data_IF_428238676052
#
_entry.id   IF_428238676052
#
_cell.length_a   1.000
_cell.length_b   1.000
_cell.length_c   1.000
_cell.angle_alpha   90.00
_cell.angle_beta   90.00
_cell.angle_gamma   90.00
#
_symmetry.space_group_name_H-M   'P 1'
#
loop_
_entity.id
_entity.type
_entity.pdbx_description
1 polymer ?
#
# COMPACT_ATOMS: atom_id res chain seq x y z
N UNK A 1 -26.86 -3.73 -35.19
CA UNK A 1 -27.56 -4.89 -34.60
C UNK A 1 -28.51 -4.52 -33.42
N UNK A 2 -29.29 -5.57 -33.42
CA UNK A 2 -30.39 -5.28 -32.45
C UNK A 2 -30.14 -5.11 -30.96
N UNK A 3 -31.01 -4.02 -30.31
CA UNK A 3 -31.32 -3.78 -28.94
C UNK A 3 -31.07 -4.90 -28.38
N UNK A 4 -31.85 -6.47 -28.88
CA UNK A 4 -31.84 -7.95 -28.36
C UNK A 4 -30.88 -7.91 -28.25
N UNK A 5 -29.69 -8.09 -29.12
CA UNK A 5 -28.62 -8.59 -29.00
C UNK A 5 -27.63 -8.26 -27.82
N UNK A 6 -27.21 -6.37 -28.32
CA UNK A 6 -27.01 -5.67 -26.85
C UNK A 6 -27.51 -5.97 -25.38
N UNK A 7 -28.80 -6.43 -25.48
CA UNK A 7 -29.42 -6.65 -23.93
C UNK A 7 -28.91 -8.01 -23.54
N UNK A 8 -28.53 -9.32 -24.39
CA UNK A 8 -28.28 -10.31 -24.05
C UNK A 8 -27.02 -10.57 -23.69
N UNK A 9 -25.95 -9.94 -24.54
CA UNK A 9 -24.78 -9.39 -24.14
C UNK A 9 -24.40 -9.04 -22.52
N UNK A 10 -25.46 -8.00 -22.38
CA UNK A 10 -25.21 -7.38 -21.16
C UNK A 10 -25.65 -8.24 -20.05
N UNK A 11 -26.56 -9.34 -20.41
CA UNK A 11 -26.93 -9.97 -19.57
C UNK A 11 -26.28 -11.05 -19.05
N UNK A 12 -25.39 -11.94 -19.99
CA UNK A 12 -24.37 -13.11 -19.80
C UNK A 12 -22.79 -11.92 -19.28
N UNK A 13 -22.83 -11.02 -19.79
CA UNK A 13 -21.84 -10.10 -18.90
C UNK A 13 -21.71 -10.29 -17.34
N UNK A 14 -23.37 -9.51 -16.79
CA UNK A 14 -24.03 -9.78 -15.30
C UNK A 14 -23.58 -10.83 -14.50
N UNK A 15 -24.23 -11.93 -15.61
CA UNK A 15 -24.05 -13.08 -14.96
C UNK A 15 -22.81 -13.55 -14.72
N UNK A 16 -21.89 -13.45 -15.98
CA UNK A 16 -20.38 -13.87 -15.70
C UNK A 16 -20.04 -13.42 -14.16
N UNK A 17 -20.81 -11.64 -14.27
CA UNK A 17 -19.99 -10.59 -13.15
C UNK A 17 -19.96 -11.14 -11.60
N UNK A 18 -21.88 -11.30 -11.52
CA UNK A 18 -22.26 -12.00 -10.42
C UNK A 18 -21.43 -13.48 -9.92
N UNK A 19 -21.50 -13.96 -11.03
CA UNK A 19 -20.49 -15.70 -10.47
C UNK A 19 -19.42 -15.57 -10.14
N UNK A 20 -18.73 -14.54 -10.96
CA UNK A 20 -17.11 -14.20 -10.33
C UNK A 20 -16.84 -13.77 -9.00
N UNK A 21 -18.22 -12.87 -8.40
CA UNK A 21 -18.34 -12.01 -7.24
C UNK A 21 -18.46 -13.45 -5.94
N UNK A 22 -19.72 -13.79 -6.60
CA UNK A 22 -20.21 -14.92 -5.36
C UNK A 22 -18.73 -16.12 -5.28
N UNK A 23 -18.02 -16.07 -6.09
CA UNK A 23 -16.94 -17.07 -6.07
C UNK A 23 -15.66 -16.47 -5.33
N UNK A 24 -15.62 -15.19 -5.28
CA UNK A 24 -14.45 -14.36 -4.27
C UNK A 24 -15.45 -14.52 -3.15
N UNK A 25 -16.54 -14.22 -2.62
CA UNK A 25 -17.27 -13.71 -1.59
C UNK A 25 -17.49 -15.65 -0.49
N UNK A 26 -17.30 -16.04 -1.80
CA UNK A 26 -17.40 -17.89 -0.71
C UNK A 26 -16.01 -18.06 -0.17
N UNK A 27 -15.00 -17.68 -1.01
CA UNK A 27 -13.88 -18.05 -0.85
C UNK A 27 -13.28 -16.92 0.64
N UNK A 28 -13.77 -16.02 0.62
CA UNK A 28 -13.51 -14.96 1.76
C UNK A 28 -14.50 -15.68 2.85
N UNK A 29 -15.63 -15.97 2.46
CA UNK A 29 -16.65 -16.65 3.68
C UNK A 29 -15.83 -18.14 3.97
N UNK A 30 -15.69 -18.76 3.63
CA UNK A 30 -14.92 -19.61 4.21
C UNK A 30 -13.46 -20.12 4.94
N UNK A 31 -12.57 -18.82 4.57
CA UNK A 31 -11.60 -18.35 5.36
C UNK A 31 -12.00 -17.55 6.30
N UNK A 32 -13.16 -16.99 6.42
CA UNK A 32 -13.73 -16.21 8.17
C UNK A 32 -13.90 -17.49 9.00
N UNK A 33 -14.79 -18.03 8.11
CA UNK A 33 -15.18 -19.36 9.14
C UNK A 33 -14.30 -20.52 9.97
N UNK A 34 -13.28 -21.11 8.91
CA UNK A 34 -11.83 -21.20 9.60
C UNK A 34 -11.33 -20.78 10.50
N UNK A 35 -11.32 -19.24 10.56
CA UNK A 35 -10.81 -18.66 11.77
C UNK A 35 -11.46 -18.75 12.80
N UNK A 36 -12.75 -18.75 12.58
CA UNK A 36 -13.64 -19.03 13.72
C UNK A 36 -13.87 -20.27 14.46
N UNK A 37 -13.51 -20.98 13.64
CA UNK A 37 -13.59 -22.51 14.24
C UNK A 37 -12.18 -22.59 14.94
N UNK A 38 -10.77 -21.71 14.34
CA UNK A 38 -10.06 -21.43 15.35
C UNK A 38 -9.70 -20.75 16.49
N UNK A 39 -10.41 -19.51 16.50
CA UNK A 39 -11.25 -19.42 17.65
C UNK A 39 -11.75 -19.90 18.67
N UNK A 40 -12.72 -20.75 18.44
CA UNK A 40 -13.63 -21.55 19.27
C UNK A 40 -12.45 -22.49 19.87
N UNK A 41 -11.20 -23.20 19.19
CA UNK A 41 -10.28 -23.85 19.69
C UNK A 41 -9.75 -23.73 20.64
N UNK A 42 -9.04 -22.40 20.35
CA UNK A 42 -8.73 -21.20 20.70
C UNK A 42 -9.14 -21.37 22.50
N UNK A 43 -10.22 -20.89 22.40
CA UNK A 43 -11.04 -20.87 23.79
C UNK A 43 -11.13 -22.57 24.63
N UNK A 44 -11.39 -23.46 23.37
CA UNK A 44 -11.44 -25.21 24.46
C UNK A 44 -10.13 -25.17 24.88
N UNK A 45 -8.77 -24.39 24.48
CA UNK A 45 -7.56 -25.07 24.69
C UNK A 45 -7.22 -24.07 26.33
N UNK A 46 -8.43 -22.95 26.53
CA UNK A 46 -8.02 -22.20 27.87
C UNK A 46 -9.00 -22.89 28.74
N UNK A 47 -10.15 -23.70 28.08
CA UNK A 47 -10.61 -24.09 29.41
C UNK A 47 -10.34 -25.70 29.98
N UNK A 48 -8.99 -25.86 29.20
CA UNK A 48 -8.01 -26.98 29.53
C UNK A 48 -8.23 -28.35 29.02
N UNK A 49 -9.43 -28.44 27.77
CA UNK A 49 -9.47 -29.52 27.23
C UNK A 49 -8.81 -29.88 25.90
N UNK A 50 -8.30 -31.07 25.72
CA UNK A 50 -7.75 -31.87 24.81
C UNK A 50 -8.11 -31.07 23.30
N UNK A 51 -7.33 -30.47 22.85
CA UNK A 51 -7.54 -29.89 22.03
C UNK A 51 -6.65 -30.27 20.22
N UNK A 52 -5.87 -31.41 20.82
CA UNK A 52 -4.99 -31.78 19.55
C UNK A 52 -5.56 -32.48 18.48
N UNK A 53 -6.27 -32.67 18.51
CA UNK A 53 -7.04 -33.64 17.36
C UNK A 53 -7.91 -32.60 16.51
N UNK A 54 -8.64 -31.78 17.28
CA UNK A 54 -9.58 -30.69 16.80
C UNK A 54 -8.61 -29.18 15.93
N UNK A 55 -7.29 -29.09 16.10
CA UNK A 55 -6.30 -28.53 15.45
C UNK A 55 -5.24 -28.88 14.93
N UNK A 56 -5.45 -30.69 14.40
CA UNK A 56 -4.68 -31.31 14.11
C UNK A 56 -5.74 -31.05 12.39
N UNK A 57 -6.86 -31.56 12.94
CA UNK A 57 -8.38 -31.32 11.79
C UNK A 57 -8.29 -29.99 10.69
N UNK A 58 -7.65 -29.02 11.61
CA UNK A 58 -7.72 -27.24 11.32
C UNK A 58 -6.59 -27.19 10.41
N UNK A 59 -5.59 -27.91 10.54
CA UNK A 59 -4.16 -27.43 10.11
C UNK A 59 -4.08 -28.36 8.62
N UNK A 60 -4.62 -29.61 8.68
CA UNK A 60 -4.82 -30.16 7.56
C UNK A 60 -5.93 -29.64 6.71
N UNK A 61 -7.10 -29.42 7.11
CA UNK A 61 -8.27 -28.26 6.05
C UNK A 61 -7.58 -26.88 5.57
N UNK A 62 -6.61 -26.37 5.87
CA UNK A 62 -6.40 -25.05 5.69
C UNK A 62 -4.74 -24.91 5.49
N UNK A 63 -4.26 -26.45 4.99
CA UNK A 63 -2.66 -26.21 4.42
C UNK A 63 -2.87 -25.48 3.33
N UNK A 64 -3.44 -25.30 2.24
CA UNK A 64 -3.37 -25.00 1.31
C UNK A 64 -3.60 -23.01 1.68
N UNK A 65 -4.07 -22.81 2.37
CA UNK A 65 -3.77 -21.31 2.62
C UNK A 65 -2.57 -20.73 3.07
N UNK A 66 -1.63 -21.27 3.05
CA UNK A 66 -0.14 -21.08 3.00
C UNK A 66 0.25 -20.89 1.88
N UNK A 67 0.34 -21.63 0.85
CA UNK A 67 0.47 -21.45 -0.44
C UNK A 67 0.03 -20.79 -1.55
N UNK A 68 -1.19 -20.12 -1.30
CA UNK A 68 -2.48 -19.72 -1.97
C UNK A 68 -2.40 -17.97 -1.48
N UNK A 69 -2.29 -16.92 -1.93
CA UNK A 69 -2.12 -15.70 -1.33
C UNK A 69 -3.53 -15.13 -0.93
N UNK A 70 -4.63 -16.02 -0.67
CA UNK A 70 -6.17 -15.84 -0.23
C UNK A 70 -6.22 -14.97 0.93
N UNK A 71 -5.06 -15.41 1.85
CA UNK A 71 -4.93 -14.69 3.87
C UNK A 71 -4.81 -13.10 3.05
N UNK A 72 -5.69 -12.19 3.86
CA UNK A 72 -5.23 -11.02 4.03
C UNK A 72 -4.05 -10.60 5.03
N UNK A 73 -3.18 -9.64 5.28
CA UNK A 73 -2.17 -9.14 6.39
C UNK A 73 -2.76 -9.60 7.91
N UNK A 74 -4.20 -8.95 7.72
CA UNK A 74 -4.61 -8.78 9.23
C UNK A 74 -5.27 -10.62 9.46
N UNK A 75 -5.50 -11.06 8.86
CA UNK A 75 -5.90 -12.43 8.95
C UNK A 75 -4.58 -13.22 9.56
N UNK A 76 -3.74 -13.08 8.81
CA UNK A 76 -2.76 -13.73 9.48
C UNK A 76 -2.02 -13.56 10.53
N UNK A 77 -2.38 -12.46 11.21
CA UNK A 77 -2.12 -11.42 12.24
C UNK A 77 -2.78 -12.17 13.30
N UNK A 78 -4.90 -12.32 12.95
CA UNK A 78 -5.21 -13.09 13.77
C UNK A 78 -4.85 -14.39 13.94
N UNK A 79 -5.35 -15.09 13.28
CA UNK A 79 -4.32 -16.82 12.90
C UNK A 79 -2.89 -16.93 13.75
N UNK A 80 -2.20 -16.08 13.55
CA UNK A 80 -0.72 -16.46 13.89
C UNK A 80 -1.04 -15.77 15.95
N UNK A 81 -1.98 -15.07 16.20
CA UNK A 81 -2.33 -14.72 17.87
C UNK A 81 -3.22 -15.72 18.56
N UNK A 82 -4.05 -16.55 17.61
CA UNK A 82 -4.62 -17.46 18.17
C UNK A 82 -3.90 -18.99 18.37
N UNK A 83 -3.37 -19.07 17.24
CA UNK A 83 -2.48 -20.21 17.51
C UNK A 83 -0.99 -20.02 18.37
N UNK A 84 -0.86 -19.00 18.59
CA UNK A 84 0.53 -18.25 19.86
C UNK A 84 -0.70 -18.82 21.35
N UNK A 85 -1.59 -18.59 21.52
CA UNK A 85 -2.69 -19.07 22.75
C UNK A 85 -2.92 -20.26 22.78
N UNK A 86 -3.00 -20.78 21.10
CA UNK A 86 -3.29 -22.50 21.61
C UNK A 86 -2.20 -23.08 22.05
N UNK A 87 -0.51 -22.45 21.59
CA UNK A 87 0.82 -23.02 21.61
C UNK A 87 0.91 -23.25 23.53
N UNK A 88 0.76 -21.93 23.82
CA UNK A 88 1.18 -22.32 25.39
C UNK A 88 -0.38 -22.83 25.99
N UNK A 89 -1.13 -23.13 25.31
CA UNK A 89 -2.74 -23.88 26.00
C UNK A 89 -1.86 -25.33 26.46
N UNK A 90 -1.03 -26.00 25.18
CA UNK A 90 -0.15 -26.98 24.96
C UNK A 90 0.93 -27.28 25.76
N UNK A 91 1.60 -26.48 25.56
CA UNK A 91 2.65 -26.05 26.53
C UNK A 91 2.69 -26.04 28.22
N UNK A 92 1.50 -25.70 28.67
CA UNK A 92 1.35 -25.96 29.67
C UNK A 92 1.32 -27.14 30.69
N UNK A 93 0.86 -28.06 29.56
CA UNK A 93 0.37 -29.67 30.33
C UNK A 93 1.83 -30.70 30.21
N UNK A 94 2.31 -31.08 31.66
CA UNK A 94 3.45 -31.19 31.76
C UNK A 94 4.29 -32.07 30.75
N UNK A 95 3.06 -32.81 29.53
CA UNK A 95 3.73 -34.34 29.20
C UNK A 95 3.52 -34.14 27.57
N UNK A 96 5.18 -33.91 26.67
CA UNK A 96 5.21 -33.72 25.80
C UNK A 96 5.19 -34.83 24.92
N UNK A 97 4.15 -35.39 24.43
CA UNK A 97 4.11 -36.08 23.17
C UNK A 97 4.54 -36.06 22.02
N UNK A 98 4.69 -37.09 21.22
CA UNK A 98 5.04 -36.76 19.58
C UNK A 98 4.37 -35.90 18.54
N UNK A 99 2.82 -35.93 19.06
CA UNK A 99 1.95 -35.17 18.27
C UNK A 99 1.68 -33.60 18.83
N UNK A 100 2.17 -33.67 20.01
CA UNK A 100 2.20 -31.93 20.53
C UNK A 100 3.49 -31.63 20.13
N UNK A 101 4.65 -32.00 19.87
CA UNK A 101 6.04 -31.55 18.79
C UNK A 101 5.80 -31.15 17.71
N UNK A 102 4.42 -32.01 17.15
CA UNK A 102 4.26 -32.23 15.60
C UNK A 102 3.62 -30.91 15.56
N UNK A 103 2.61 -30.54 16.23
CA UNK A 103 1.35 -29.28 16.40
C UNK A 103 2.54 -27.82 17.24
N UNK A 104 3.51 -28.13 17.52
CA UNK A 104 4.47 -27.62 17.63
C UNK A 104 4.92 -26.66 16.52
N UNK A 105 5.34 -27.67 15.75
CA UNK A 105 6.57 -27.75 14.46
C UNK A 105 5.37 -26.40 13.56
N UNK A 106 4.33 -27.72 13.28
CA UNK A 106 3.17 -26.18 12.61
C UNK A 106 2.83 -24.99 13.33
N UNK A 107 2.30 -24.67 14.07
CA UNK A 107 2.27 -23.58 14.55
C UNK A 107 3.40 -22.72 14.24
N UNK A 108 4.79 -23.21 14.88
CA UNK A 108 5.98 -21.82 14.45
C UNK A 108 6.01 -21.78 12.76
N UNK A 109 5.47 -22.94 11.99
CA UNK A 109 5.72 -22.76 10.33
C UNK A 109 4.99 -21.85 10.18
N UNK A 110 3.14 -21.66 10.69
CA UNK A 110 2.02 -20.82 10.63
C UNK A 110 2.67 -19.46 10.88
N UNK A 111 3.29 -19.27 11.95
CA UNK A 111 4.15 -18.16 12.03
C UNK A 111 4.95 -17.61 11.92
N UNK A 112 6.54 -18.19 11.55
CA UNK A 112 7.01 -17.90 10.54
C UNK A 112 6.37 -17.37 8.70
N UNK A 113 5.03 -17.31 8.67
CA UNK A 113 4.52 -16.69 7.59
C UNK A 113 3.88 -15.23 8.04
N UNK A 114 3.84 -15.35 9.27
CA UNK A 114 3.21 -13.67 9.45
C UNK A 114 4.74 -12.86 10.02
N UNK A 115 5.88 -13.40 10.10
CA UNK A 115 7.24 -12.54 10.05
C UNK A 115 7.50 -12.43 8.73
N UNK A 116 7.10 -12.97 7.78
CA UNK A 116 7.42 -12.96 6.58
C UNK A 116 6.32 -11.63 5.79
N UNK A 117 5.62 -11.67 6.36
CA UNK A 117 4.83 -10.07 5.59
C UNK A 117 5.89 -8.87 6.27
N UNK A 118 5.69 -8.03 5.16
CA UNK A 118 6.75 -7.15 5.65
C UNK A 118 5.72 -6.23 6.12
N UNK A 119 6.60 -5.92 8.00
CA UNK A 119 6.07 -5.71 8.66
C UNK A 119 5.86 -3.76 8.54
N UNK A 120 4.81 -3.57 8.42
CA UNK A 120 4.05 -2.34 8.25
C UNK A 120 5.19 -1.35 8.60
N UNK A 121 6.14 -0.73 8.79
CA UNK A 121 6.93 -0.03 9.66
C UNK A 121 5.77 1.22 9.49
N UNK A 122 5.12 1.46 10.80
CA UNK A 122 4.30 1.80 11.21
C UNK A 122 5.47 3.03 12.20
N UNK A 123 6.23 3.94 11.10
CA UNK A 123 6.26 4.96 12.16
C UNK A 123 5.82 5.34 13.37
N UNK A 124 5.27 5.14 14.77
CA UNK A 124 4.95 5.65 15.29
C UNK A 124 5.34 6.85 16.11
N UNK A 125 5.18 7.61 15.01
CA UNK A 125 6.10 9.65 15.15
C UNK A 125 4.98 9.47 16.61
N UNK A 126 6.15 9.63 17.73
CA UNK A 126 5.74 10.51 19.11
C UNK A 126 5.21 11.98 18.44
N UNK A 127 3.92 12.39 18.93
CA UNK A 127 3.37 13.61 18.77
C UNK A 127 4.73 14.79 18.60
N UNK A 128 5.32 15.19 16.75
CA UNK A 128 6.22 16.43 16.88
C UNK A 128 5.96 17.61 18.23
N UNK A 129 6.78 17.29 19.27
CA UNK A 129 6.52 18.91 19.77
C UNK A 129 7.13 20.17 18.96
N UNK A 130 5.84 20.38 18.23
CA UNK A 130 6.37 21.24 17.18
C UNK A 130 6.01 22.85 18.28
N UNK A 131 7.32 23.33 18.42
CA UNK A 131 7.94 24.20 19.20
C UNK A 131 7.25 25.81 18.40
N UNK A 132 6.66 25.00 17.19
CA UNK A 132 5.53 26.57 16.96
C UNK A 132 4.39 26.19 15.84
N UNK A 133 3.39 26.33 17.14
CA UNK A 133 1.81 25.74 16.68
C UNK A 133 1.28 27.29 15.66
N UNK A 134 1.35 27.21 14.08
CA UNK A 134 0.41 28.18 13.42
C UNK A 134 1.28 28.51 12.09
N UNK A 135 1.91 27.46 11.20
CA UNK A 135 1.73 28.22 9.61
C UNK A 135 0.96 26.90 9.26
N UNK A 136 -0.19 27.23 9.04
CA UNK A 136 -1.09 26.33 8.32
C UNK A 136 -0.11 25.64 6.77
N UNK A 137 0.08 24.33 7.20
CA UNK A 137 0.98 24.04 5.81
C UNK A 137 0.09 23.86 4.45
N UNK A 138 -1.36 23.82 4.54
CA UNK A 138 -2.43 24.14 3.67
C UNK A 138 -2.26 25.38 2.93
N UNK A 139 -2.25 26.25 3.61
CA UNK A 139 -1.61 28.07 3.12
C UNK A 139 -0.74 28.11 2.64
N UNK A 140 0.39 27.76 3.18
CA UNK A 140 1.49 28.02 2.52
C UNK A 140 1.85 26.97 1.07
N UNK A 141 1.11 25.85 0.83
CA UNK A 141 0.85 25.52 -0.72
C UNK A 141 0.17 25.96 -1.31
N UNK A 142 -1.33 26.85 -0.88
CA UNK A 142 -1.70 27.39 -1.98
C UNK A 142 -1.39 28.74 -2.28
N UNK A 143 -0.56 29.25 -1.18
CA UNK A 143 0.04 30.48 -1.33
C UNK A 143 1.57 30.12 -2.83
N UNK A 144 2.00 29.10 -2.29
CA UNK A 144 3.07 28.12 -3.35
C UNK A 144 2.72 27.89 -4.66
N UNK A 145 1.55 27.62 -4.70
CA UNK A 145 0.40 27.05 -5.84
C UNK A 145 0.12 28.58 -6.61
N UNK A 146 -0.14 29.54 -6.00
CA UNK A 146 -0.69 30.87 -6.54
C UNK A 146 0.68 31.58 -6.79
N UNK A 147 1.71 31.73 -6.42
CA UNK A 147 2.60 32.03 -6.99
C UNK A 147 3.24 31.34 -8.49
N UNK A 148 3.32 29.88 -8.28
CA UNK A 148 3.31 29.04 -9.73
C UNK A 148 2.42 29.50 -11.07
N UNK A 149 0.86 29.42 -10.07
CA UNK A 149 -0.03 29.68 -11.29
C UNK A 149 0.27 31.73 -11.73
N UNK A 150 0.51 32.62 -11.15
CA UNK A 150 1.01 34.07 -11.35
C UNK A 150 2.15 33.89 -12.20
N UNK A 151 3.73 33.34 -11.95
CA UNK A 151 4.50 32.68 -12.64
C UNK A 151 4.36 32.12 -14.03
N UNK A 152 3.31 31.29 -14.00
CA UNK A 152 2.98 30.63 -15.10
C UNK A 152 2.16 31.32 -16.29
N UNK A 153 1.19 32.70 -15.76
CA UNK A 153 0.21 33.00 -16.45
C UNK A 153 1.02 34.53 -16.93
N UNK A 154 2.54 34.79 -16.43
CA UNK A 154 3.03 35.98 -16.90
C UNK A 154 4.30 35.66 -17.71
N UNK A 155 4.43 34.46 -18.06
CA UNK A 155 5.16 33.54 -18.58
C UNK A 155 4.59 32.77 -20.07
N UNK A 156 2.99 32.70 -19.68
CA UNK A 156 2.18 32.59 -20.76
C UNK A 156 1.73 33.47 -21.75
N UNK A 157 2.00 34.33 -21.52
CA UNK A 157 1.30 35.96 -21.99
C UNK A 157 0.52 35.43 -23.14
N UNK A 158 1.52 35.45 -24.52
CA UNK A 158 1.24 35.41 -25.78
C UNK A 158 1.53 34.21 -26.27
N UNK A 159 2.04 33.14 -25.43
CA UNK A 159 2.54 32.17 -25.99
C UNK A 159 1.43 30.54 -26.31
N UNK A 160 1.45 30.64 -27.95
CA UNK A 160 0.26 29.32 -28.06
C UNK A 160 1.26 28.19 -27.18
N UNK A 161 2.22 27.72 -27.14
CA UNK A 161 2.57 26.51 -26.60
C UNK A 161 3.26 26.21 -25.58
N UNK A 162 2.79 25.30 -24.68
CA UNK A 162 3.47 25.02 -23.53
C UNK A 162 4.71 24.60 -23.09
N UNK A 163 5.10 24.12 -24.09
CA UNK A 163 6.96 24.06 -24.76
C UNK A 163 7.50 25.13 -24.47
N UNK A 164 7.00 26.50 -25.40
CA UNK A 164 7.88 27.67 -25.17
C UNK A 164 7.73 28.33 -23.62
N UNK A 165 6.97 28.22 -23.22
CA UNK A 165 6.64 28.61 -21.24
C UNK A 165 7.77 27.58 -20.59
N UNK A 166 7.69 26.45 -20.95
CA UNK A 166 9.01 25.67 -20.29
C UNK A 166 10.25 25.76 -20.36
N UNK A 167 10.32 26.18 -21.93
CA UNK A 167 12.16 25.97 -22.42
C UNK A 167 12.21 27.87 -21.60
N UNK A 168 11.61 29.08 -21.44
CA UNK A 168 11.53 30.42 -20.67
C UNK A 168 11.25 30.21 -19.61
N UNK A 169 10.67 28.86 -19.05
CA UNK A 169 10.63 28.62 -17.50
C UNK A 169 12.27 28.18 -16.66
N UNK A 170 12.82 27.22 -17.54
CA UNK A 170 13.91 26.40 -17.55
C UNK A 170 14.67 27.75 -17.41
N UNK A 171 14.87 28.35 -19.07
CA UNK A 171 15.91 29.81 -19.07
C UNK A 171 15.89 30.43 -17.79
N UNK A 172 14.63 31.11 -17.40
CA UNK A 172 14.67 31.73 -16.40
C UNK A 172 14.96 31.03 -14.78
N UNK A 173 15.20 29.81 -14.47
CA UNK A 173 15.63 28.86 -13.75
C UNK A 173 17.13 29.09 -13.67
N UNK A 174 17.68 28.80 -14.86
CA UNK A 174 19.84 29.25 -15.44
C UNK A 174 19.41 30.08 -14.81
N UNK A 175 19.03 31.34 -15.35
CA UNK A 175 19.51 32.86 -15.58
C UNK A 175 19.43 33.53 -14.18
N UNK A 176 18.06 33.39 -13.74
CA UNK A 176 17.74 34.06 -12.54
C UNK A 176 17.86 33.49 -10.98
N UNK A 177 17.89 31.96 -10.86
CA UNK A 177 18.51 30.77 -10.09
C UNK A 177 17.08 30.79 -9.10
N UNK A 178 15.97 30.90 -9.63
CA UNK A 178 14.57 31.36 -9.20
C UNK A 178 13.75 30.04 -8.83
N UNK A 179 13.92 29.56 -7.75
CA UNK A 179 13.92 27.98 -7.22
C UNK A 179 12.12 28.06 -7.55
N UNK A 180 11.39 29.46 -7.94
CA UNK A 180 9.52 29.04 -7.92
C UNK A 180 9.72 28.74 -9.46
N UNK A 181 10.56 29.33 -10.30
CA UNK A 181 10.95 28.66 -11.81
C UNK A 181 11.55 27.23 -12.07
N UNK A 182 12.06 26.58 -11.37
CA UNK A 182 12.38 25.08 -11.09
C UNK A 182 11.30 24.49 -10.88
N UNK A 183 10.50 25.00 -9.72
CA UNK A 183 9.14 23.96 -9.53
C UNK A 183 8.34 24.17 -10.33
N UNK A 184 8.39 25.41 -10.87
CA UNK A 184 6.73 25.47 -12.16
C UNK A 184 7.21 24.51 -13.50
N UNK A 185 8.56 24.42 -14.11
CA UNK A 185 9.50 23.23 -14.66
C UNK A 185 8.96 21.95 -14.59
N UNK A 186 9.50 21.71 -13.53
CA UNK A 186 8.97 20.21 -12.70
C UNK A 186 7.50 19.77 -12.55
N UNK A 187 6.58 20.81 -12.62
CA UNK A 187 5.24 20.34 -13.05
C UNK A 187 5.07 20.46 -14.21
N UNK A 188 5.60 21.39 -15.17
CA UNK A 188 5.16 21.14 -16.87
C UNK A 188 5.90 19.55 -17.05
N UNK A 189 7.23 19.37 -16.97
CA UNK A 189 7.66 18.28 -17.32
C UNK A 189 6.73 17.30 -16.47
N UNK A 190 6.28 16.96 -15.44
CA UNK A 190 5.45 16.38 -14.91
C UNK A 190 4.27 15.55 -15.75
N UNK A 191 3.23 16.94 -16.08
CA UNK A 191 2.21 16.58 -17.14
C UNK A 191 2.45 16.27 -18.03
N UNK A 192 3.61 16.80 -19.16
CA UNK A 192 3.84 16.15 -20.12
C UNK A 192 3.95 14.89 -20.59
N UNK A 193 4.83 14.33 -19.17
CA UNK A 193 5.88 12.59 -19.42
C UNK A 193 4.11 12.17 -18.98
N UNK A 194 2.99 12.68 -18.47
CA UNK A 194 1.97 11.66 -17.79
C UNK A 194 0.92 11.41 -19.59
N UNK A 195 1.28 13.02 -20.13
CA UNK A 195 0.21 12.57 -21.75
C UNK A 195 1.37 12.04 -22.61
N UNK A 196 2.49 11.21 -22.11
CA UNK A 196 3.20 10.29 -23.36
C UNK A 196 4.55 11.16 -24.19
N UNK A 197 4.34 12.30 -23.71
CA UNK A 197 5.25 13.59 -24.44
C UNK A 197 7.09 13.03 -24.43
N UNK A 198 7.70 12.76 -25.41
CA UNK A 198 8.87 12.80 -25.22
C UNK A 198 9.76 14.29 -24.63
N UNK A 199 10.17 14.06 -23.12
CA UNK A 199 10.44 15.25 -22.17
C UNK A 199 11.78 14.86 -21.80
N UNK A 200 12.54 13.96 -22.17
CA UNK A 200 14.43 13.26 -21.83
C UNK A 200 14.94 14.42 -21.75
N UNK A 201 15.31 15.31 -23.20
CA UNK A 201 15.98 16.04 -23.19
C UNK A 201 15.82 17.52 -21.68
N UNK A 202 14.60 17.73 -21.47
CA UNK A 202 14.22 18.73 -20.52
C UNK A 202 14.27 18.05 -19.30
N UNK A 203 14.09 16.96 -19.17
CA UNK A 203 14.22 16.07 -17.88
C UNK A 203 15.90 16.35 -17.59
N UNK A 204 16.70 16.08 -18.63
CA UNK A 204 18.69 16.40 -18.63
C UNK A 204 18.86 18.32 -17.96
N UNK A 205 17.82 18.68 -18.95
CA UNK A 205 18.06 20.57 -18.24
C UNK A 205 18.29 20.74 -16.84
N UNK A 206 16.56 20.21 -16.46
CA UNK A 206 16.07 20.23 -15.06
C UNK A 206 16.92 19.83 -14.08
N UNK A 207 17.93 18.34 -14.25
CA UNK A 207 18.37 18.17 -13.14
C UNK A 207 19.93 19.19 -13.04
N UNK A 208 20.35 19.72 -14.47
CA UNK A 208 21.53 20.53 -14.22
C UNK A 208 20.87 21.75 -13.50
N UNK A 209 20.02 22.26 -14.16
CA UNK A 209 19.68 23.27 -13.50
C UNK A 209 19.15 23.53 -11.89
N UNK A 210 19.16 22.21 -11.32
CA UNK A 210 18.67 21.80 -10.34
C UNK A 210 20.16 21.40 -9.14
N UNK A 211 20.90 20.69 -9.86
CA UNK A 211 22.28 20.65 -9.70
C UNK A 211 23.43 22.07 -9.49
N UNK A 212 22.92 23.20 -10.44
CA UNK A 212 23.51 24.76 -10.04
C UNK A 212 23.05 25.22 -8.78
N UNK A 213 21.40 24.75 -8.47
CA UNK A 213 21.10 25.44 -7.38
C UNK A 213 21.27 24.83 -5.97
N UNK A 214 21.85 23.30 -5.76
CA UNK A 214 21.94 22.77 -4.72
C UNK A 214 23.76 22.66 -4.57
N UNK A 215 24.35 22.85 -5.37
CA UNK A 215 26.06 23.15 -4.97
C UNK A 215 26.47 24.15 -4.61
N UNK A 216 25.73 25.29 -4.40
CA UNK A 216 25.47 26.18 -2.99
C UNK A 216 25.20 26.05 -1.85
N UNK A 217 24.80 24.98 -1.54
CA UNK A 217 24.40 24.17 -0.29
C UNK A 217 25.47 23.33 0.84
N UNK A 218 26.90 23.27 -0.26
CA UNK A 218 27.59 22.57 0.62
C UNK A 218 28.90 23.28 1.00
N UNK A 219 29.09 24.79 1.43
CA UNK A 219 29.85 25.85 2.04
C UNK A 219 28.94 26.43 3.32
N UNK A 220 28.33 25.77 4.50
CA UNK A 220 28.56 26.02 5.58
C UNK A 220 28.68 24.80 6.25
#
# INVERSE_FOLDING_TARGET
MSEYFTLKSLEGLLEEFLAGVVKVKQNRLSVLDGINRLDDISRMSSDGHNINEAIGEWFAEHNQWLDKSVLKDIEIGRIGNLLENISFGISKDKISTPEKRKLASEIDRWNNLAEKTPKKVILKRHGETVKNPALNTITMYDNHLEKALNLFKDKAGDKKHILSVLDDSLKSAFTQKNKDALLLSGYIIYYLKLDGYLVDPYVKRLKEAEQMLKGKKADV
#
